data_IF_652819891205
#
_entry.id   IF_652819891205
#
_cell.length_a   1.000
_cell.length_b   1.000
_cell.length_c   1.000
_cell.angle_alpha   90.00
_cell.angle_beta   90.00
_cell.angle_gamma   90.00
#
_symmetry.space_group_name_H-M   'P 1'
#
loop_
_entity.id
_entity.type
_entity.pdbx_description
1 polymer ?
#
# COMPACT_ATOMS: atom_id res chain seq x y z
N UNK A 1 79.66 88.26 53.56
CA UNK A 1 80.75 86.94 53.18
C UNK A 1 79.67 85.80 54.03
N UNK A 2 79.52 86.14 55.61
CA UNK A 2 79.03 84.53 56.33
C UNK A 2 78.15 84.10 56.03
N UNK A 3 76.78 84.80 55.24
CA UNK A 3 75.43 84.83 54.79
C UNK A 3 75.69 83.86 53.38
N UNK A 4 76.68 83.93 52.83
CA UNK A 4 76.61 83.65 51.51
C UNK A 4 77.27 82.50 51.91
N UNK A 5 78.10 82.01 52.71
CA UNK A 5 78.54 81.04 53.08
C UNK A 5 77.71 79.50 53.59
N UNK A 6 76.64 80.63 54.42
CA UNK A 6 75.73 79.56 55.04
C UNK A 6 74.69 79.32 53.74
N UNK A 7 74.27 79.76 52.91
CA UNK A 7 73.01 79.60 51.85
C UNK A 7 74.10 78.39 51.06
N UNK A 8 75.17 78.34 50.52
CA UNK A 8 75.71 77.82 49.87
C UNK A 8 75.89 76.25 50.89
N UNK A 9 76.03 76.14 51.85
CA UNK A 9 76.19 74.83 52.64
C UNK A 9 74.75 74.20 52.95
N UNK A 10 74.02 75.21 53.04
CA UNK A 10 72.22 75.04 52.66
C UNK A 10 71.78 74.14 51.42
N UNK A 11 72.10 74.62 50.76
CA UNK A 11 72.12 74.49 49.54
C UNK A 11 73.06 73.40 49.18
N UNK A 12 73.93 73.11 49.46
CA UNK A 12 74.65 72.07 49.56
C UNK A 12 74.35 70.66 50.09
N UNK A 13 73.54 70.52 51.45
CA UNK A 13 72.86 70.01 51.97
C UNK A 13 71.93 69.67 51.98
N UNK A 14 70.71 70.64 51.10
CA UNK A 14 69.49 70.39 50.79
C UNK A 14 69.88 69.86 49.56
N UNK A 15 70.66 69.48 48.32
CA UNK A 15 71.05 68.89 47.47
C UNK A 15 71.32 67.38 47.67
N UNK A 16 72.25 67.15 48.62
CA UNK A 16 72.95 65.93 49.42
C UNK A 16 71.36 64.94 49.96
N UNK A 17 70.46 65.92 50.45
CA UNK A 17 69.05 65.08 51.20
C UNK A 17 68.07 64.72 50.05
N UNK A 18 68.52 65.70 48.95
CA UNK A 18 67.25 65.23 47.76
C UNK A 18 67.92 64.66 47.11
N UNK A 19 69.45 64.36 46.56
CA UNK A 19 69.62 63.16 45.85
C UNK A 19 68.95 61.68 45.35
N UNK A 20 68.85 61.38 46.87
CA UNK A 20 68.35 59.70 46.67
C UNK A 20 66.76 59.94 46.08
N UNK A 21 66.07 61.49 46.74
CA UNK A 21 64.68 61.52 46.28
C UNK A 21 64.71 61.62 44.56
N UNK A 22 65.43 62.36 44.34
CA UNK A 22 65.71 62.50 42.86
C UNK A 22 66.03 61.49 42.00
N UNK A 23 66.59 60.23 42.46
CA UNK A 23 66.92 58.65 41.28
C UNK A 23 65.58 58.23 42.32
N UNK A 24 65.10 58.44 43.04
CA UNK A 24 63.87 57.36 42.96
C UNK A 24 62.42 58.06 42.07
N UNK A 25 62.75 59.68 41.98
CA UNK A 25 61.41 60.00 40.78
C UNK A 25 61.51 59.99 39.79
N UNK A 26 63.48 60.00 39.01
CA UNK A 26 63.64 59.68 37.82
C UNK A 26 63.47 58.07 37.37
N UNK A 27 63.57 57.55 38.24
CA UNK A 27 63.43 55.58 38.22
C UNK A 27 61.56 55.91 38.28
N UNK A 28 60.83 56.32 38.57
CA UNK A 28 59.83 56.45 38.78
C UNK A 28 59.18 56.91 37.32
N UNK A 29 59.61 58.01 36.99
CA UNK A 29 59.59 59.21 35.47
C UNK A 29 59.96 57.80 34.10
N UNK A 30 60.72 57.07 34.45
CA UNK A 30 61.31 56.10 33.42
C UNK A 30 60.56 54.79 33.25
N UNK A 31 60.12 54.74 34.34
CA UNK A 31 58.82 53.29 34.49
C UNK A 31 57.69 53.88 33.86
N UNK A 32 57.57 54.95 34.12
CA UNK A 32 56.05 55.64 33.51
C UNK A 32 55.99 56.11 32.17
N UNK A 33 56.86 56.72 31.70
CA UNK A 33 57.66 56.71 30.05
C UNK A 33 57.43 55.02 29.41
N UNK A 34 58.22 54.36 30.15
CA UNK A 34 58.11 53.33 29.39
C UNK A 34 57.17 52.27 29.45
N UNK A 35 56.04 52.92 30.42
CA UNK A 35 54.54 51.94 30.27
C UNK A 35 53.90 52.80 28.92
N UNK A 36 53.67 54.03 29.18
CA UNK A 36 53.37 55.22 27.88
C UNK A 36 53.78 54.79 27.14
N UNK A 37 54.91 54.06 26.48
CA UNK A 37 55.12 53.92 24.83
C UNK A 37 54.86 52.62 24.97
N UNK A 38 54.73 51.54 25.77
CA UNK A 38 54.22 50.03 25.26
C UNK A 38 52.64 50.51 25.52
N UNK A 39 51.94 51.20 26.57
CA UNK A 39 50.57 51.75 25.85
C UNK A 39 50.11 52.41 24.68
N UNK A 40 50.90 53.09 24.31
CA UNK A 40 51.02 53.65 22.93
C UNK A 40 51.22 52.72 21.64
N UNK A 41 52.10 51.72 21.53
CA UNK A 41 52.61 50.81 20.82
C UNK A 41 51.46 49.73 20.78
N UNK A 42 50.69 49.76 22.14
CA UNK A 42 49.71 48.46 21.97
C UNK A 42 48.36 48.87 21.08
N UNK A 43 48.40 50.56 21.42
CA UNK A 43 46.78 51.42 20.39
C UNK A 43 47.20 51.11 18.78
N UNK A 44 48.41 51.75 18.77
CA UNK A 44 49.19 51.26 16.86
C UNK A 44 48.99 50.04 16.83
N UNK A 45 49.18 49.03 17.32
CA UNK A 45 49.16 47.83 16.91
C UNK A 45 47.46 47.74 16.66
N UNK A 46 46.66 47.56 18.15
CA UNK A 46 44.88 47.59 17.67
C UNK A 46 44.43 48.24 16.51
N UNK A 47 45.24 49.66 16.06
CA UNK A 47 44.44 50.61 15.32
C UNK A 47 44.57 49.88 13.91
N UNK A 48 45.55 49.28 13.76
CA UNK A 48 46.58 48.76 12.50
C UNK A 48 45.85 47.15 12.00
N UNK A 49 45.58 46.77 13.44
CA UNK A 49 44.74 45.53 13.22
C UNK A 49 43.24 45.79 12.44
N UNK A 50 42.56 46.98 13.36
CA UNK A 50 41.26 47.63 13.03
C UNK A 50 41.17 48.50 11.62
N UNK A 51 42.19 48.73 11.15
CA UNK A 51 42.27 48.80 9.45
C UNK A 51 42.56 48.27 8.62
N UNK A 52 43.09 46.86 9.15
CA UNK A 52 43.69 45.85 8.23
C UNK A 52 42.42 44.73 8.32
N UNK A 53 41.85 44.55 8.74
CA UNK A 53 41.12 43.57 8.71
C UNK A 53 40.64 42.99 7.63
N UNK A 54 40.69 41.21 7.72
CA UNK A 54 40.53 40.74 6.62
C UNK A 54 39.15 40.97 6.12
N UNK A 55 38.92 40.30 4.33
CA UNK A 55 37.24 39.84 4.40
C UNK A 55 36.93 38.71 4.75
N UNK A 56 37.64 37.83 5.10
CA UNK A 56 36.85 36.55 6.24
C UNK A 56 38.13 36.75 7.72
N UNK A 57 37.47 37.16 8.48
CA UNK A 57 37.61 37.43 9.77
C UNK A 57 37.89 35.92 11.19
N UNK A 58 39.09 35.75 11.24
CA UNK A 58 38.94 34.77 12.19
C UNK A 58 38.29 35.13 13.75
N UNK A 59 37.16 35.05 13.87
CA UNK A 59 36.11 35.63 14.69
C UNK A 59 37.01 34.88 16.54
N UNK A 60 37.72 34.10 16.40
CA UNK A 60 38.22 33.17 17.46
C UNK A 60 39.17 33.83 17.72
N UNK A 61 40.26 34.35 16.36
CA UNK A 61 41.69 35.32 16.98
C UNK A 61 41.31 36.76 17.38
N UNK A 62 40.11 37.10 16.71
CA UNK A 62 39.55 38.24 17.02
C UNK A 62 38.89 38.79 18.80
N UNK A 63 38.51 37.55 19.64
CA UNK A 63 37.83 37.44 20.80
C UNK A 63 39.40 37.71 21.63
N UNK A 64 40.28 36.49 21.17
CA UNK A 64 41.95 36.82 21.97
C UNK A 64 42.64 37.88 22.02
N UNK A 65 42.73 38.75 20.42
CA UNK A 65 43.22 39.89 20.81
C UNK A 65 42.56 40.91 21.74
N UNK A 66 41.28 40.87 21.32
CA UNK A 66 40.60 41.90 22.89
C UNK A 66 40.68 41.61 24.50
N UNK A 67 40.86 40.37 24.69
CA UNK A 67 41.20 39.53 25.91
C UNK A 67 42.60 40.49 26.05
N UNK A 68 43.68 40.18 24.93
CA UNK A 68 45.09 40.28 25.31
C UNK A 68 45.22 41.32 25.53
N UNK A 69 44.55 42.46 24.64
CA UNK A 69 44.45 43.74 24.32
C UNK A 69 44.38 44.26 26.15
N UNK A 70 43.81 43.63 26.74
CA UNK A 70 42.84 44.18 28.16
C UNK A 70 43.90 43.93 29.40
N UNK A 71 44.30 42.75 29.15
CA UNK A 71 45.35 42.54 30.33
C UNK A 71 46.85 43.07 29.94
N UNK A 72 46.84 43.42 28.50
CA UNK A 72 48.08 43.87 28.19
C UNK A 72 47.74 45.35 29.07
N UNK A 73 47.01 46.48 28.64
CA UNK A 73 46.85 47.23 29.06
C UNK A 73 46.85 47.55 30.65
N UNK A 74 46.50 46.47 31.11
CA UNK A 74 46.99 46.26 32.78
C UNK A 74 48.35 46.47 33.33
N UNK A 75 48.50 45.36 32.51
CA UNK A 75 49.97 45.23 32.72
C UNK A 75 50.76 46.74 33.06
N UNK A 76 50.41 47.76 31.77
CA UNK A 76 51.63 48.47 31.58
C UNK A 76 51.37 49.80 32.76
N UNK A 77 51.21 49.64 34.15
CA UNK A 77 50.52 50.62 34.80
C UNK A 77 51.59 50.51 35.95
N UNK A 78 52.05 52.07 36.50
CA UNK A 78 51.81 53.41 36.58
C UNK A 78 51.74 54.27 35.00
N UNK A 79 51.58 55.06 35.03
CA UNK A 79 51.70 56.37 33.99
C UNK A 79 51.39 57.26 34.41
N UNK A 80 52.10 58.41 33.78
CA UNK A 80 51.46 59.98 33.92
C UNK A 80 50.49 60.01 33.79
N UNK A 81 49.71 60.97 34.23
CA UNK A 81 48.14 61.07 34.39
C UNK A 81 47.43 61.89 33.12
N UNK A 82 48.10 62.90 32.38
CA UNK A 82 48.10 63.40 31.15
C UNK A 82 48.11 62.75 30.19
N UNK A 83 48.78 61.66 30.08
CA UNK A 83 49.72 60.75 28.85
C UNK A 83 48.29 59.60 29.39
N UNK A 84 47.99 59.61 30.71
CA UNK A 84 47.29 57.86 30.49
C UNK A 84 45.95 58.35 30.33
N UNK A 85 45.19 59.80 30.51
CA UNK A 85 44.09 60.19 30.11
C UNK A 85 43.61 60.16 28.43
N UNK A 86 44.68 60.87 27.69
CA UNK A 86 44.77 60.56 26.54
C UNK A 86 44.98 59.10 25.91
N UNK A 87 46.07 58.23 26.24
CA UNK A 87 45.96 57.00 25.99
C UNK A 87 44.66 55.95 26.38
N UNK A 88 43.87 56.64 27.48
CA UNK A 88 42.97 55.46 27.97
C UNK A 88 41.67 56.18 26.92
N UNK A 89 41.44 57.29 26.54
CA UNK A 89 40.57 57.37 25.09
C UNK A 89 40.52 56.99 24.27
N UNK A 90 41.96 56.65 23.86
CA UNK A 90 41.90 56.06 22.53
C UNK A 90 42.17 54.70 22.26
N UNK A 91 42.34 53.71 23.45
CA UNK A 91 42.03 52.44 23.69
C UNK A 91 40.87 52.31 23.97
N UNK A 92 40.37 53.02 24.67
CA UNK A 92 38.47 52.60 24.85
C UNK A 92 38.20 52.55 23.19
N UNK A 93 38.39 53.73 22.56
CA UNK A 93 37.52 53.68 20.86
C UNK A 93 37.73 52.71 20.21
N UNK A 94 38.90 52.61 20.09
CA UNK A 94 39.73 50.89 19.22
C UNK A 94 38.94 49.85 20.00
N UNK A 95 38.63 49.66 21.27
CA UNK A 95 38.43 48.06 21.56
C UNK A 95 36.80 48.58 21.36
N UNK A 96 36.30 49.48 21.56
CA UNK A 96 34.71 49.70 20.98
C UNK A 96 34.32 49.03 19.70
N UNK A 97 35.49 49.90 18.70
CA UNK A 97 35.13 49.71 17.50
C UNK A 97 35.20 48.03 16.58
N UNK A 98 36.37 47.67 17.59
CA UNK A 98 36.72 46.40 17.34
C UNK A 98 35.41 45.48 18.15
N UNK A 99 34.53 45.70 19.08
CA UNK A 99 33.60 45.14 19.82
C UNK A 99 32.62 45.20 18.97
N UNK A 100 32.18 46.63 18.39
CA UNK A 100 30.83 46.67 17.49
C UNK A 100 31.17 45.69 16.17
N UNK A 101 32.42 45.67 15.42
CA UNK A 101 32.53 44.55 14.75
C UNK A 101 32.26 43.12 14.90
N UNK A 102 32.68 42.43 16.08
CA UNK A 102 32.51 41.23 16.70
C UNK A 102 30.97 41.14 16.99
N UNK A 103 29.80 42.43 17.52
CA UNK A 103 28.71 42.30 17.90
C UNK A 103 27.54 41.96 16.49
N UNK A 104 28.21 42.58 15.14
CA UNK A 104 27.57 42.54 14.18
C UNK A 104 27.44 41.63 13.75
N UNK A 105 28.88 40.72 13.58
CA UNK A 105 28.87 39.35 13.09
C UNK A 105 28.35 38.34 14.39
N UNK A 106 28.03 38.78 15.54
CA UNK A 106 27.24 37.58 16.35
C UNK A 106 25.68 37.54 15.74
N UNK A 107 25.16 39.22 15.86
CA UNK A 107 23.94 39.59 15.39
C UNK A 107 23.51 38.58 13.89
N UNK A 108 25.18 38.81 13.23
CA UNK A 108 24.50 38.24 11.60
C UNK A 108 24.71 37.09 12.09
N UNK A 109 25.17 36.12 12.47
CA UNK A 109 24.95 34.65 12.84
C UNK A 109 23.83 34.02 14.06
N UNK A 110 23.15 35.01 14.20
CA UNK A 110 22.11 34.47 15.31
C UNK A 110 21.20 34.61 14.41
N UNK A 111 21.02 35.73 12.96
CA UNK A 111 19.83 35.62 12.15
C UNK A 111 20.00 34.63 11.61
N UNK A 112 20.92 33.45 10.98
CA UNK A 112 21.07 32.85 10.45
C UNK A 112 20.81 31.81 11.16
N UNK A 113 21.41 31.62 12.24
CA UNK A 113 20.64 30.23 13.24
C UNK A 113 18.69 30.68 13.44
N UNK A 114 18.54 32.15 13.64
CA UNK A 114 16.93 31.89 13.90
C UNK A 114 16.04 30.90 12.79
N UNK A 115 17.20 32.03 11.23
CA UNK A 115 16.27 31.40 10.21
C UNK A 115 16.48 29.94 10.31
N UNK A 116 17.33 28.74 10.12
CA UNK A 116 17.28 27.23 10.26
C UNK A 116 16.15 27.22 11.24
N UNK A 117 16.71 27.73 12.71
CA UNK A 117 15.22 26.79 13.33
C UNK A 117 13.45 27.40 12.40
N UNK A 118 13.72 28.89 11.99
CA UNK A 118 12.06 28.59 11.13
C UNK A 118 11.68 27.65 10.20
N UNK A 119 12.95 27.33 9.77
CA UNK A 119 12.93 26.43 8.76
C UNK A 119 12.12 25.01 9.10
N UNK A 120 13.28 24.51 10.17
CA UNK A 120 13.14 23.49 10.91
C UNK A 120 11.27 23.28 11.46
N UNK A 121 11.04 24.09 12.02
CA UNK A 121 9.65 24.57 12.39
C UNK A 121 8.56 24.38 11.39
N UNK A 122 8.70 24.84 10.01
CA UNK A 122 7.73 24.71 9.04
C UNK A 122 7.99 23.36 7.94
N UNK A 123 9.40 22.38 8.56
CA UNK A 123 9.03 21.07 8.53
C UNK A 123 8.31 20.20 9.25
N UNK A 124 7.44 20.57 10.34
CA UNK A 124 6.97 19.71 10.96
C UNK A 124 5.41 19.52 10.53
N UNK A 125 4.76 20.52 9.57
CA UNK A 125 3.40 21.00 9.16
C UNK A 125 3.86 19.87 7.55
N UNK A 126 5.13 19.94 7.12
CA UNK A 126 5.05 18.87 6.38
C UNK A 126 4.75 17.58 5.68
N UNK A 127 3.83 17.51 4.41
CA UNK A 127 3.20 16.20 4.46
C UNK A 127 4.19 14.60 4.88
N UNK A 128 4.95 15.03 4.19
CA UNK A 128 5.92 13.86 3.98
C UNK A 128 6.78 13.85 4.65
N UNK A 129 6.98 13.19 6.61
CA UNK A 129 8.08 13.35 7.68
C UNK A 129 9.27 12.72 6.90
N UNK A 130 9.67 11.60 5.97
CA UNK A 130 10.34 11.27 5.77
C UNK A 130 11.26 12.02 4.95
N UNK A 131 10.91 12.73 4.08
CA UNK A 131 11.58 14.18 3.13
C UNK A 131 11.92 15.27 4.37
N UNK A 132 10.80 15.68 4.93
CA UNK A 132 11.30 16.20 6.48
C UNK A 132 12.56 15.84 7.83
N UNK A 133 12.94 15.20 7.75
CA UNK A 133 13.40 14.56 8.26
C UNK A 133 14.95 14.30 7.57
N UNK A 134 15.01 14.03 6.62
CA UNK A 134 16.09 14.80 5.23
C UNK A 134 16.37 16.02 5.45
N UNK A 135 15.68 16.68 5.08
CA UNK A 135 15.59 18.22 5.27
C UNK A 135 16.30 18.73 6.46
N UNK A 136 15.94 18.11 7.79
CA UNK A 136 15.94 18.62 8.95
C UNK A 136 17.64 18.21 9.25
N UNK A 137 18.42 17.37 8.87
CA UNK A 137 19.30 16.44 9.10
C UNK A 137 20.40 17.66 8.23
N UNK A 138 20.03 17.83 6.98
CA UNK A 138 20.66 18.88 6.40
C UNK A 138 21.17 20.29 7.22
N UNK A 139 19.88 20.63 7.67
CA UNK A 139 19.52 21.64 8.46
C UNK A 139 20.86 21.47 9.71
N UNK A 140 20.82 20.31 10.45
CA UNK A 140 21.48 20.08 11.01
C UNK A 140 23.36 20.09 10.96
N UNK A 141 23.41 19.59 10.03
CA UNK A 141 24.80 19.91 8.92
C UNK A 141 24.88 21.64 8.75
N UNK A 142 24.26 22.07 8.54
CA UNK A 142 24.41 24.13 8.17
C UNK A 142 24.12 24.51 9.36
N UNK A 143 23.85 23.62 10.37
CA UNK A 143 24.05 24.47 11.88
C UNK A 143 25.53 24.85 12.26
N UNK A 144 25.94 23.22 11.68
CA UNK A 144 27.43 23.21 12.49
C UNK A 144 28.58 23.89 10.99
N UNK A 145 28.04 24.54 10.79
CA UNK A 145 29.11 25.49 9.82
C UNK A 145 29.09 26.59 10.00
N UNK A 146 27.77 27.17 11.06
CA UNK A 146 27.36 28.82 10.96
C UNK A 146 28.56 29.17 12.71
N UNK A 147 29.11 30.48 12.42
CA UNK A 147 29.54 30.79 13.61
C UNK A 147 29.27 31.10 14.72
N UNK A 148 29.80 31.59 15.76
CA UNK A 148 29.74 31.77 17.17
C UNK A 148 28.39 33.09 17.96
N UNK A 149 27.97 32.87 17.86
CA UNK A 149 26.64 34.53 18.63
C UNK A 149 26.75 34.82 19.62
N UNK A 150 27.60 34.33 20.97
CA UNK A 150 28.08 34.37 21.62
C UNK A 150 27.26 33.21 22.80
N UNK A 151 27.77 33.34 24.10
CA UNK A 151 27.54 31.98 25.16
C UNK A 151 26.06 31.94 25.42
N UNK A 152 25.05 33.28 26.08
CA UNK A 152 23.77 33.05 26.17
C UNK A 152 22.92 32.97 24.62
N UNK A 153 22.98 33.49 24.25
CA UNK A 153 22.25 33.40 22.88
C UNK A 153 22.44 32.28 21.84
N UNK A 154 23.91 31.34 22.08
CA UNK A 154 24.19 30.42 21.28
C UNK A 154 23.27 29.16 22.25
N UNK A 155 23.46 29.48 23.27
CA UNK A 155 22.65 28.20 24.20
C UNK A 155 21.25 28.08 23.65
N UNK A 156 20.78 29.37 24.02
CA UNK A 156 18.93 29.15 24.12
C UNK A 156 18.98 29.06 22.23
N UNK A 157 19.32 29.28 21.64
CA UNK A 157 19.42 29.14 20.13
C UNK A 157 19.81 27.40 19.76
N UNK A 158 20.21 26.96 20.07
CA UNK A 158 20.55 25.68 20.33
C UNK A 158 19.71 24.67 21.09
N UNK A 159 19.23 24.92 21.93
CA UNK A 159 18.16 24.16 22.53
C UNK A 159 16.74 24.17 21.67
N UNK A 160 16.18 25.65 21.42
CA UNK A 160 15.05 25.24 20.63
C UNK A 160 15.64 25.01 19.05
N UNK A 161 16.39 25.31 18.38
CA UNK A 161 16.52 24.05 17.18
C UNK A 161 16.62 22.12 17.63
N UNK A 162 17.29 22.39 18.64
CA UNK A 162 17.53 20.70 18.67
C UNK A 162 16.07 20.20 19.40
N UNK A 163 15.29 21.01 20.42
CA UNK A 163 14.05 20.70 20.15
C UNK A 163 12.81 20.47 19.29
N UNK A 164 13.12 21.32 18.39
CA UNK A 164 12.12 21.23 16.87
C UNK A 164 12.61 20.27 16.25
N UNK A 165 14.37 19.92 16.17
CA UNK A 165 14.40 18.56 15.89
C UNK A 165 13.83 16.92 16.25
N UNK A 166 13.94 17.31 17.69
CA UNK A 166 13.57 15.99 18.06
C UNK A 166 12.37 15.67 18.10
N UNK A 167 11.13 16.61 17.87
CA UNK A 167 9.82 16.58 17.69
C UNK A 167 9.74 16.21 16.49
N UNK A 168 10.55 16.84 15.13
CA UNK A 168 10.28 16.19 13.97
C UNK A 168 10.55 14.79 13.90
N UNK A 169 11.43 14.10 14.50
CA UNK A 169 11.96 12.31 14.63
C UNK A 169 11.42 11.98 15.79
N UNK A 170 10.64 12.70 16.69
CA UNK A 170 9.62 11.94 17.39
C UNK A 170 8.51 11.20 16.14
N UNK A 171 7.67 12.15 15.81
CA UNK A 171 7.01 12.25 15.18
C UNK A 171 7.21 11.09 13.80
N UNK A 172 8.34 11.03 13.25
CA UNK A 172 8.73 9.64 12.65
C UNK A 172 9.10 8.24 12.91
N UNK A 173 9.13 8.34 14.22
CA UNK A 173 8.77 7.41 15.33
C UNK A 173 7.59 6.89 15.26
N UNK A 174 7.25 7.75 15.64
CA UNK A 174 5.61 7.26 16.17
C UNK A 174 4.82 7.09 14.97
N UNK A 175 4.69 7.65 13.64
CA UNK A 175 4.53 6.79 12.53
C UNK A 175 4.97 5.73 11.76
N UNK A 176 6.22 5.28 12.42
CA UNK A 176 6.54 3.83 12.31
C UNK A 176 6.06 3.07 12.81
N UNK A 177 6.10 3.30 14.47
CA UNK A 177 5.20 2.04 15.23
C UNK A 177 3.81 2.00 15.03
N UNK A 178 3.07 3.31 14.53
CA UNK A 178 2.08 3.28 14.33
C UNK A 178 1.67 2.26 12.88
N UNK A 179 2.19 2.11 11.68
CA UNK A 179 1.99 1.80 10.33
C UNK A 179 2.66 -0.04 11.12
N UNK A 180 3.53 0.13 12.20
CA UNK A 180 3.95 -1.93 12.14
C UNK A 180 2.88 -2.16 12.79
N UNK A 181 2.31 -1.33 14.11
CA UNK A 181 1.21 -1.64 14.70
C UNK A 181 -0.35 -2.36 13.68
N UNK A 182 0.17 -1.34 12.75
CA UNK A 182 -1.23 -1.79 11.89
C UNK A 182 -0.98 -3.16 10.85
N UNK A 183 0.11 -3.07 10.75
CA UNK A 183 0.66 -4.23 9.50
C UNK A 183 0.67 -5.67 10.48
N UNK A 184 1.35 -5.61 11.39
CA UNK A 184 0.45 -6.41 12.88
C UNK A 184 -0.88 -7.26 12.86
N UNK A 185 -1.38 -6.06 12.94
CA UNK A 185 -2.89 -6.50 12.75
C UNK A 185 -3.72 -6.58 11.95
N UNK A 186 -2.78 -6.65 10.72
CA UNK A 186 -3.87 -7.35 9.20
C UNK A 186 -2.87 -8.68 9.33
N UNK A 187 -2.02 -8.79 9.36
CA UNK A 187 -0.98 -10.18 9.69
C UNK A 187 -2.05 -10.89 10.78
N UNK A 188 -2.36 -10.73 11.63
CA UNK A 188 -2.86 -11.64 12.57
C UNK A 188 -4.40 -11.73 12.01
N UNK A 189 -5.31 -10.36 11.40
CA UNK A 189 -6.41 -11.13 10.72
C UNK A 189 -6.30 -12.04 9.65
N UNK A 190 -5.33 -11.85 8.62
CA UNK A 190 -4.88 -12.71 7.51
C UNK A 190 -5.26 -13.94 7.95
N UNK A 191 -4.23 -14.47 9.16
CA UNK A 191 -4.09 -15.61 9.65
C UNK A 191 -5.38 -16.65 10.23
N UNK A 192 -5.90 -15.45 10.87
CA UNK A 192 -7.38 -15.73 11.46
C UNK A 192 -8.08 -16.13 10.05
N UNK A 193 -8.44 -15.23 8.86
CA UNK A 193 -9.11 -15.72 8.18
C UNK A 193 -9.15 -17.30 7.78
N UNK A 194 -7.64 -17.43 6.96
CA UNK A 194 -6.88 -18.12 7.11
C UNK A 194 -7.32 -19.57 7.99
N UNK A 195 -7.23 -19.47 8.88
CA UNK A 195 -7.45 -20.72 9.61
C UNK A 195 -9.14 -20.39 9.69
N UNK A 196 -10.16 -20.11 9.75
CA UNK A 196 -11.30 -19.94 9.69
C UNK A 196 -11.75 -20.45 8.11
N UNK A 197 -11.07 -20.10 7.26
CA UNK A 197 -11.20 -20.67 5.93
C UNK A 197 -10.60 -22.36 5.69
N UNK A 198 -9.55 -23.22 6.32
CA UNK A 198 -9.29 -23.98 6.40
C UNK A 198 -10.64 -25.04 7.26
N UNK A 199 -10.88 -24.21 8.00
CA UNK A 199 -11.86 -24.96 8.91
C UNK A 199 -12.95 -25.38 8.20
N UNK A 200 -13.64 -24.35 7.82
CA UNK A 200 -14.89 -24.41 6.93
C UNK A 200 -14.77 -25.37 5.44
N UNK A 201 -13.56 -25.60 5.29
CA UNK A 201 -13.24 -26.65 4.02
C UNK A 201 -12.59 -27.96 4.73
N UNK A 202 -11.87 -28.32 5.88
CA UNK A 202 -11.37 -29.27 6.49
C UNK A 202 -12.26 -30.30 7.23
N UNK A 203 -13.01 -29.28 7.86
CA UNK A 203 -13.74 -30.36 9.24
C UNK A 203 -15.01 -31.22 8.88
N UNK A 204 -14.76 -32.61 8.76
CA UNK A 204 -15.60 -33.84 8.40
C UNK A 204 -16.53 -32.82 8.67
N UNK A 205 -18.34 -33.58 8.09
CA UNK A 205 -19.41 -33.39 8.37
C UNK A 205 -19.96 -31.89 8.10
N UNK A 206 -19.40 -30.88 8.36
CA UNK A 206 -19.76 -29.25 7.57
C UNK A 206 -19.66 -29.71 5.95
N UNK A 207 -20.58 -28.91 5.41
CA UNK A 207 -20.58 -28.73 4.30
C UNK A 207 -20.69 -27.53 4.27
N UNK A 208 -19.46 -27.36 3.63
CA UNK A 208 -18.89 -25.40 3.24
C UNK A 208 -20.39 -24.66 2.19
N UNK A 209 -20.06 -23.50 2.67
CA UNK A 209 -21.04 -22.26 2.38
C UNK A 209 -21.21 -21.64 2.03
N UNK A 210 -21.31 -20.86 0.77
CA UNK A 210 -20.50 -19.95 -0.32
C UNK A 210 -21.11 -18.87 0.08
N UNK A 211 -21.60 -18.39 1.49
CA UNK A 211 -22.14 -17.04 1.70
C UNK A 211 -21.34 -17.41 3.29
N UNK A 212 -20.86 -17.95 3.30
CA UNK A 212 -19.44 -17.84 4.72
C UNK A 212 -18.16 -17.67 4.10
N UNK A 213 -17.84 -18.56 3.05
CA UNK A 213 -16.61 -18.73 2.33
C UNK A 213 -16.26 -17.08 1.92
N UNK A 214 -17.65 -16.51 0.88
CA UNK A 214 -16.98 -15.43 0.10
C UNK A 214 -17.14 -14.56 0.34
N UNK A 215 -17.57 -13.95 1.93
CA UNK A 215 -16.93 -12.81 2.70
C UNK A 215 -15.73 -13.06 2.88
N UNK A 216 -15.25 -13.83 3.38
CA UNK A 216 -13.43 -14.45 3.89
C UNK A 216 -12.40 -14.17 2.88
N UNK A 217 -12.87 -14.60 1.53
CA UNK A 217 -11.98 -14.75 0.57
C UNK A 217 -12.29 -13.30 0.65
N UNK A 218 -13.24 -12.76 0.37
CA UNK A 218 -12.98 -10.97 0.02
C UNK A 218 -12.50 -10.39 0.67
N UNK A 219 -12.70 -10.46 1.97
CA UNK A 219 -11.60 -9.75 3.07
C UNK A 219 -10.11 -9.94 2.83
N UNK A 220 -10.05 -10.87 2.96
CA UNK A 220 -8.88 -11.86 2.74
C UNK A 220 -8.11 -10.64 1.13
N UNK A 221 -7.99 -10.81 0.49
CA UNK A 221 -7.62 -10.13 -0.37
C UNK A 221 -7.68 -8.82 -1.01
N UNK A 222 -8.63 -8.21 0.35
CA UNK A 222 -8.23 -6.38 0.81
C UNK A 222 -7.20 -6.26 1.32
N UNK A 223 -7.04 -7.01 2.44
CA UNK A 223 -5.56 -6.52 3.08
C UNK A 223 -4.59 -6.41 2.34
N UNK A 224 -3.50 -5.44 3.12
CA UNK A 224 -2.25 -5.17 2.65
C UNK A 224 -1.46 -6.06 3.74
N UNK A 225 -0.44 -6.72 3.34
CA UNK A 225 0.44 -7.37 3.81
C UNK A 225 1.42 -6.68 3.95
N UNK A 226 3.14 -7.02 4.91
CA UNK A 226 4.03 -6.47 4.06
C UNK A 226 4.61 -7.97 3.98
N UNK A 227 5.77 -7.60 2.92
CA UNK A 227 6.41 -8.17 1.70
C UNK A 227 6.95 -9.62 2.09
N UNK A 228 7.55 -9.41 3.37
CA UNK A 228 8.48 -10.86 4.17
C UNK A 228 6.98 -11.69 4.54
N UNK A 229 6.04 -11.69 4.80
CA UNK A 229 4.83 -12.84 5.25
C UNK A 229 3.97 -12.81 4.12
N UNK A 230 3.94 -11.72 3.32
CA UNK A 230 2.73 -11.46 1.99
C UNK A 230 2.89 -13.07 1.10
N UNK A 231 4.15 -13.65 0.86
CA UNK A 231 4.13 -14.51 -0.47
C UNK A 231 3.60 -15.59 0.48
N UNK A 232 4.30 -15.78 1.75
CA UNK A 232 3.86 -17.37 2.59
C UNK A 232 2.07 -17.37 2.40
N UNK A 233 1.71 -16.39 3.19
CA UNK A 233 0.22 -16.21 3.62
C UNK A 233 -0.74 -16.14 2.11
N UNK A 234 -0.45 -15.42 0.80
CA UNK A 234 -0.84 -15.71 -0.20
C UNK A 234 -0.81 -16.92 -0.67
N UNK A 235 0.06 -17.87 -0.36
CA UNK A 235 0.23 -18.91 -0.86
C UNK A 235 -0.78 -20.10 -0.37
N UNK A 236 -0.73 -19.71 0.90
CA UNK A 236 -1.93 -20.85 1.54
C UNK A 236 -3.08 -20.44 1.30
N UNK A 237 -3.77 -19.12 0.87
CA UNK A 237 -4.79 -18.46 0.47
C UNK A 237 -5.01 -19.26 -0.95
N UNK A 238 -3.65 -19.30 -1.70
CA UNK A 238 -4.26 -19.56 -3.37
C UNK A 238 -4.79 -21.16 -2.82
N UNK A 239 -4.02 -22.18 -2.46
CA UNK A 239 -3.92 -23.70 -1.99
C UNK A 239 -5.82 -23.43 -1.70
N UNK A 240 -6.02 -22.65 -0.61
CA UNK A 240 -7.63 -22.88 0.27
C UNK A 240 -9.01 -22.20 -0.96
N UNK A 241 -8.54 -21.44 -1.67
CA UNK A 241 -9.20 -21.00 -2.55
C UNK A 241 -10.07 -21.79 -4.40
N UNK A 242 -8.62 -22.76 -4.12
CA UNK A 242 -8.11 -23.64 -5.34
C UNK A 242 -9.39 -24.55 -4.88
N UNK A 243 -8.46 -25.34 -3.14
CA UNK A 243 -9.94 -26.08 -3.16
C UNK A 243 -11.50 -25.59 -2.60
N UNK A 244 -11.45 -24.50 -2.55
CA UNK A 244 -13.25 -24.40 -2.85
C UNK A 244 -13.66 -24.46 -4.13
N UNK A 245 -12.88 -23.65 -5.16
CA UNK A 245 -13.15 -23.33 -6.49
C UNK A 245 -13.81 -24.58 -6.34
N UNK A 246 -12.88 -26.22 -6.85
CA UNK A 246 -12.93 -27.65 -7.21
C UNK A 246 -14.29 -27.80 -6.34
N UNK A 247 -14.49 -27.95 -5.03
CA UNK A 247 -15.67 -27.90 -4.47
C UNK A 247 -16.75 -27.54 -4.83
N UNK A 248 -16.91 -26.39 -5.37
CA UNK A 248 -18.13 -25.66 -5.90
C UNK A 248 -18.30 -26.30 -7.27
N UNK A 249 -17.60 -26.37 -7.97
CA UNK A 249 -17.65 -26.91 -9.71
C UNK A 249 -18.31 -28.19 -9.23
N UNK A 250 -17.59 -29.35 -8.59
CA UNK A 250 -18.06 -30.46 -7.92
C UNK A 250 -19.61 -30.15 -7.57
N UNK A 251 -19.92 -29.45 -6.56
CA UNK A 251 -21.47 -29.07 -6.37
C UNK A 251 -22.66 -29.14 -7.42
N UNK A 252 -22.09 -28.23 -8.26
CA UNK A 252 -22.80 -27.94 -9.73
C UNK A 252 -22.95 -29.02 -10.54
N UNK A 253 -21.85 -29.78 -10.81
CA UNK A 253 -21.72 -31.18 -11.42
C UNK A 253 -22.87 -32.00 -11.02
N UNK A 254 -22.60 -32.06 -9.32
CA UNK A 254 -23.58 -33.11 -8.69
C UNK A 254 -25.13 -32.75 -9.54
N UNK A 255 -25.38 -31.64 -8.67
CA UNK A 255 -26.27 -30.80 -8.71
C UNK A 255 -27.26 -31.32 -10.29
N UNK A 256 -26.42 -30.64 -11.19
CA UNK A 256 -26.95 -30.93 -12.66
C UNK A 256 -27.23 -32.65 -12.90
N UNK A 257 -26.38 -33.56 -12.92
CA UNK A 257 -26.61 -34.95 -12.56
C UNK A 257 -27.79 -35.72 -12.17
N UNK A 258 -27.98 -35.14 -10.80
CA UNK A 258 -29.36 -35.35 -10.22
C UNK A 258 -30.30 -35.04 -10.78
N UNK A 259 -30.42 -33.21 -11.63
CA UNK A 259 -31.11 -32.70 -12.50
C UNK A 259 -31.65 -34.21 -13.48
N UNK A 260 -30.55 -34.47 -14.54
CA UNK A 260 -30.74 -35.32 -15.02
C UNK A 260 -30.77 -36.44 -14.65
N UNK A 261 -31.08 -36.94 -13.84
CA UNK A 261 -31.06 -38.14 -13.23
C UNK A 261 -32.87 -38.42 -13.37
N UNK A 262 -33.18 -36.84 -12.54
CA UNK A 262 -34.62 -36.92 -12.73
C UNK A 262 -35.94 -36.70 -13.78
N UNK A 263 -34.89 -36.01 -14.96
CA UNK A 263 -35.54 -36.20 -16.16
C UNK A 263 -35.98 -37.58 -16.67
N UNK A 264 -34.45 -38.32 -16.68
CA UNK A 264 -34.56 -39.48 -16.90
C UNK A 264 -35.42 -40.70 -16.54
N UNK A 265 -35.90 -40.55 -14.94
CA UNK A 265 -36.72 -41.12 -14.51
C UNK A 265 -38.44 -40.73 -15.13
N UNK A 266 -38.26 -39.40 -15.42
CA UNK A 266 -39.76 -38.89 -16.14
C UNK A 266 -39.81 -39.29 -17.21
N UNK A 267 -39.23 -39.37 -17.92
CA UNK A 267 -39.19 -40.33 -19.12
C UNK A 267 -39.50 -41.55 -19.22
N UNK A 268 -38.51 -42.15 -18.59
CA UNK A 268 -39.43 -43.85 -17.86
C UNK A 268 -40.52 -44.30 -17.84
N UNK A 269 -40.84 -43.25 -16.24
CA UNK A 269 -42.87 -43.39 -16.23
C UNK A 269 -43.60 -43.23 -17.29
N UNK A 270 -43.29 -41.96 -18.19
CA UNK A 270 -43.90 -42.02 -19.41
C UNK A 270 -44.61 -43.34 -20.34
N UNK A 271 -43.03 -43.84 -20.57
CA UNK A 271 -42.80 -44.56 -21.49
C UNK A 271 -43.63 -46.20 -20.69
N UNK A 272 -43.49 -46.31 -19.79
CA UNK A 272 -44.03 -47.56 -19.26
C UNK A 272 -45.60 -47.20 -18.79
N UNK A 273 -46.16 -46.19 -18.95
CA UNK A 273 -47.44 -45.73 -19.20
C UNK A 273 -48.26 -46.44 -20.20
N UNK A 274 -47.04 -45.46 -21.14
CA UNK A 274 -47.55 -45.40 -22.70
C UNK A 274 -47.90 -46.62 -23.30
N UNK A 275 -46.59 -47.89 -22.94
CA UNK A 275 -46.79 -48.90 -23.25
C UNK A 275 -47.85 -49.98 -22.47
N UNK A 276 -48.15 -49.61 -21.02
CA UNK A 276 -48.94 -50.30 -20.52
C UNK A 276 -50.39 -50.17 -21.22
N UNK A 277 -51.00 -48.25 -21.64
CA UNK A 277 -51.85 -48.09 -22.61
C UNK A 277 -52.01 -49.30 -23.49
N UNK A 278 -51.03 -49.31 -24.60
CA UNK A 278 -50.87 -49.34 -26.22
C UNK A 278 -51.10 -50.99 -26.15
N UNK A 279 -50.47 -51.81 -24.71
CA UNK A 279 -51.10 -53.43 -24.44
C UNK A 279 -52.69 -53.80 -23.98
N UNK A 280 -53.19 -52.34 -24.16
CA UNK A 280 -54.86 -52.75 -23.90
C UNK A 280 -54.92 -52.58 -22.03
N UNK A 281 -53.62 -52.52 -21.53
CA UNK A 281 -53.82 -52.36 -19.92
C UNK A 281 -54.21 -51.16 -19.21
N UNK A 282 -54.54 -51.05 -17.99
CA UNK A 282 -54.68 -49.49 -17.40
C UNK A 282 -53.75 -49.22 -16.37
N UNK A 283 -53.48 -48.04 -16.53
CA UNK A 283 -52.36 -47.47 -16.26
C UNK A 283 -51.94 -47.65 -14.54
N UNK A 284 -50.99 -48.17 -13.72
CA UNK A 284 -51.01 -48.65 -12.30
C UNK A 284 -51.14 -47.99 -11.58
N UNK A 285 -51.43 -48.02 -10.35
CA UNK A 285 -51.64 -47.17 -9.08
C UNK A 285 -50.55 -46.65 -8.41
N UNK A 286 -49.52 -47.08 -8.92
CA UNK A 286 -48.10 -47.20 -8.45
C UNK A 286 -47.32 -45.87 -9.32
N UNK A 287 -47.79 -46.54 -10.62
CA UNK A 287 -46.52 -45.60 -11.48
C UNK A 287 -47.20 -43.88 -11.65
N UNK A 288 -48.81 -43.92 -10.99
CA UNK A 288 -49.43 -42.80 -11.53
C UNK A 288 -48.74 -41.69 -10.27
N UNK A 289 -48.60 -42.30 -8.56
CA UNK A 289 -47.80 -42.24 -7.99
C UNK A 289 -46.98 -41.88 -7.81
N UNK A 290 -46.09 -42.47 -8.08
CA UNK A 290 -44.74 -42.58 -8.53
C UNK A 290 -44.43 -41.01 -9.54
N UNK A 291 -45.41 -40.73 -10.05
CA UNK A 291 -45.03 -39.61 -11.23
C UNK A 291 -45.72 -38.07 -10.41
N UNK A 292 -46.41 -38.13 -9.74
CA UNK A 292 -46.86 -37.07 -8.87
C UNK A 292 -45.71 -36.69 -7.75
N UNK A 293 -44.97 -37.34 -7.14
CA UNK A 293 -44.14 -37.52 -6.17
C UNK A 293 -42.41 -36.85 -6.82
N UNK A 294 -42.70 -36.97 -8.50
CA UNK A 294 -41.39 -36.27 -8.95
C UNK A 294 -41.55 -34.71 -9.05
N UNK A 295 -39.90 -34.84 -8.54
CA UNK A 295 -40.03 -33.03 -9.09
C UNK A 295 -38.96 -33.11 -10.47
N UNK A 296 -39.80 -32.54 -11.35
CA UNK A 296 -39.39 -32.34 -13.06
C UNK A 296 -38.78 -30.91 -13.00
N UNK A 297 -37.58 -31.08 -13.04
CA UNK A 297 -36.84 -29.54 -13.59
C UNK A 297 -36.75 -28.69 -14.74
N UNK A 298 -37.06 -27.72 -14.85
CA UNK A 298 -37.36 -26.64 -15.49
C UNK A 298 -36.57 -26.73 -16.15
N UNK A 299 -36.83 -26.66 -17.88
CA UNK A 299 -37.72 -26.26 -18.75
C UNK A 299 -38.50 -27.51 -18.90
N UNK A 300 -37.95 -28.75 -18.55
CA UNK A 300 -38.58 -29.83 -19.28
C UNK A 300 -40.22 -30.47 -18.69
N UNK A 301 -40.76 -29.86 -17.31
CA UNK A 301 -41.75 -30.02 -16.47
C UNK A 301 -42.92 -29.75 -17.81
N UNK A 302 -43.35 -28.63 -18.53
CA UNK A 302 -44.21 -28.90 -19.40
C UNK A 302 -44.71 -29.18 -20.18
N UNK A 303 -43.14 -29.83 -21.23
CA UNK A 303 -43.55 -30.95 -22.17
C UNK A 303 -43.63 -32.20 -21.92
N UNK A 304 -42.95 -32.64 -20.19
CA UNK A 304 -42.95 -33.85 -19.42
C UNK A 304 -44.68 -33.91 -19.03
N UNK A 305 -45.09 -33.09 -18.62
CA UNK A 305 -46.68 -33.14 -17.85
C UNK A 305 -47.66 -32.96 -19.08
N UNK A 306 -47.13 -32.42 -20.31
CA UNK A 306 -48.43 -32.57 -21.76
C UNK A 306 -48.38 -33.94 -21.96
N UNK A 307 -46.59 -34.49 -22.57
CA UNK A 307 -46.95 -36.22 -22.49
C UNK A 307 -47.36 -36.56 -21.85
N UNK A 308 -47.55 -36.79 -20.11
CA UNK A 308 -48.22 -37.68 -19.57
C UNK A 308 -49.87 -37.40 -19.76
N UNK A 309 -50.20 -36.13 -19.69
CA UNK A 309 -51.56 -36.19 -20.02
C UNK A 309 -52.46 -37.05 -20.70
N UNK A 310 -51.16 -36.52 -22.36
CA UNK A 310 -52.11 -37.31 -23.14
C UNK A 310 -52.28 -38.98 -23.51
N UNK A 311 -51.14 -39.27 -22.47
CA UNK A 311 -51.60 -41.25 -22.07
C UNK A 311 -52.99 -41.65 -22.34
N UNK A 312 -54.14 -40.87 -21.31
CA UNK A 312 -55.09 -41.30 -21.46
C UNK A 312 -55.74 -40.98 -22.47
N UNK A 313 -55.33 -40.66 -24.10
CA UNK A 313 -56.37 -40.15 -24.93
C UNK A 313 -55.46 -41.57 -25.95
N UNK A 314 -54.49 -41.79 -25.52
CA UNK A 314 -53.47 -42.32 -27.00
C UNK A 314 -54.65 -43.63 -27.12
N UNK A 315 -54.54 -44.11 -28.55
CA UNK A 315 -55.25 -45.24 -29.46
C UNK A 315 -54.32 -46.17 -29.94
N UNK A 316 -54.92 -47.70 -30.28
CA UNK A 316 -53.66 -48.31 -30.88
C UNK A 316 -53.06 -47.77 -32.27
N UNK A 317 -52.26 -47.83 -32.66
CA UNK A 317 -51.94 -46.96 -33.59
C UNK A 317 -51.39 -48.07 -34.87
N UNK A 318 -51.55 -47.76 -36.16
CA UNK A 318 -51.16 -48.60 -37.80
C UNK A 318 -50.10 -48.80 -37.47
N UNK A 319 -49.65 -50.20 -38.27
CA UNK A 319 -48.40 -50.36 -38.42
C UNK A 319 -47.21 -48.89 -39.01
N UNK A 320 -48.10 -48.73 -40.41
CA UNK A 320 -47.65 -47.52 -40.99
C UNK A 320 -47.33 -46.03 -39.97
N UNK A 321 -48.25 -45.68 -39.52
CA UNK A 321 -48.08 -44.32 -38.34
C UNK A 321 -47.13 -44.39 -37.30
N UNK A 322 -46.94 -46.01 -36.93
CA UNK A 322 -45.67 -46.31 -36.09
C UNK A 322 -44.69 -46.46 -36.59
N UNK A 323 -44.47 -46.85 -37.73
CA UNK A 323 -42.86 -47.00 -38.61
C UNK A 323 -43.04 -45.39 -38.62
N UNK A 324 -43.63 -44.13 -39.19
CA UNK A 324 -43.23 -42.96 -39.77
C UNK A 324 -43.17 -42.23 -38.46
N UNK A 325 -43.63 -42.64 -36.99
CA UNK A 325 -42.60 -41.82 -35.81
C UNK A 325 -41.78 -42.45 -35.23
N UNK A 326 -41.00 -43.65 -35.69
CA UNK A 326 -40.38 -44.13 -34.98
C UNK A 326 -39.26 -43.19 -36.20
N UNK A 327 -38.84 -43.23 -37.72
CA UNK A 327 -38.00 -42.63 -38.26
C UNK A 327 -38.35 -41.07 -37.87
N UNK A 328 -39.08 -40.63 -37.50
CA UNK A 328 -39.17 -38.95 -36.93
C UNK A 328 -38.34 -38.98 -35.83
N UNK A 329 -38.60 -39.90 -34.56
CA UNK A 329 -37.56 -39.84 -33.64
C UNK A 329 -36.08 -40.27 -33.77
N UNK A 330 -35.85 -41.09 -34.47
CA UNK A 330 -34.08 -41.37 -35.08
C UNK A 330 -33.70 -39.66 -35.93
N UNK A 331 -34.84 -39.62 -36.50
CA UNK A 331 -34.29 -38.38 -37.62
C UNK A 331 -33.75 -37.45 -36.43
N UNK A 332 -35.14 -36.72 -35.30
CA UNK A 332 -34.84 -35.88 -34.13
C UNK A 332 -33.87 -36.32 -33.56
N UNK A 333 -33.49 -37.23 -33.07
CA UNK A 333 -31.86 -37.87 -32.49
C UNK A 333 -30.72 -37.31 -33.21
N UNK A 334 -30.76 -37.23 -34.57
CA UNK A 334 -29.62 -37.08 -35.62
C UNK A 334 -29.44 -35.95 -35.53
N UNK A 335 -30.74 -35.09 -35.63
CA UNK A 335 -30.47 -33.43 -35.70
C UNK A 335 -29.78 -33.04 -34.18
N UNK A 336 -30.52 -33.47 -33.02
CA UNK A 336 -29.58 -32.94 -32.10
C UNK A 336 -27.95 -33.49 -31.42
N UNK A 337 -27.73 -34.67 -32.23
CA UNK A 337 -26.60 -35.11 -32.29
C UNK A 337 -25.75 -34.15 -32.76
N UNK A 338 -26.21 -33.63 -34.31
CA UNK A 338 -25.52 -32.92 -35.11
C UNK A 338 -25.49 -31.40 -34.31
N UNK A 339 -26.73 -31.02 -33.83
CA UNK A 339 -26.31 -29.70 -33.28
C UNK A 339 -25.37 -29.22 -32.04
N UNK A 340 -25.46 -30.91 -31.11
CA UNK A 340 -24.91 -30.81 -30.16
C UNK A 340 -23.39 -31.10 -30.50
N UNK A 341 -22.64 -31.64 -31.50
CA UNK A 341 -21.61 -32.04 -32.06
C UNK A 341 -21.02 -33.59 -31.26
N UNK A 342 -22.53 -34.32 -30.73
CA UNK A 342 -22.12 -35.63 -30.37
C UNK A 342 -21.92 -36.79 -31.89
N UNK A 343 -21.34 -37.69 -31.90
CA UNK A 343 -21.07 -38.87 -32.63
C UNK A 343 -22.26 -39.27 -32.71
N UNK A 344 -22.94 -39.67 -33.86
CA UNK A 344 -23.82 -40.70 -34.26
C UNK A 344 -23.33 -42.41 -34.17
N UNK A 345 -24.10 -43.36 -34.00
CA UNK A 345 -24.06 -44.76 -34.20
C UNK A 345 -23.05 -44.65 -35.74
N UNK A 346 -22.39 -45.95 -36.13
CA UNK A 346 -21.89 -45.98 -37.21
C UNK A 346 -22.51 -46.12 -38.67
N UNK A 347 -23.93 -47.10 -38.22
CA UNK A 347 -24.72 -47.42 -39.44
C UNK A 347 -26.12 -46.33 -39.39
N UNK A 348 -25.88 -45.21 -38.65
CA UNK A 348 -26.30 -43.27 -39.12
C UNK A 348 -25.29 -42.58 -39.68
N UNK A 349 -23.92 -42.56 -39.84
CA UNK A 349 -23.33 -41.11 -40.17
C UNK A 349 -23.69 -41.07 -41.50
N UNK A 350 -24.13 -41.82 -42.70
CA UNK A 350 -24.67 -41.48 -44.09
C UNK A 350 -25.66 -40.64 -43.60
N UNK A 351 -26.60 -41.19 -42.77
CA UNK A 351 -28.31 -40.33 -42.38
C UNK A 351 -27.69 -39.02 -42.11
N UNK A 352 -26.90 -38.72 -40.62
CA UNK A 352 -26.29 -37.43 -40.57
C UNK A 352 -25.58 -36.72 -41.71
N UNK A 353 -24.58 -36.90 -42.32
CA UNK A 353 -24.30 -36.44 -43.75
C UNK A 353 -25.19 -35.52 -44.37
N UNK A 354 -25.86 -36.69 -45.06
CA UNK A 354 -27.45 -35.98 -45.51
C UNK A 354 -28.03 -35.53 -44.58
N UNK A 355 -28.63 -35.35 -43.66
CA UNK A 355 -29.37 -34.33 -42.79
C UNK A 355 -28.51 -32.98 -42.56
N UNK A 356 -27.19 -33.16 -42.40
CA UNK A 356 -26.28 -31.83 -42.41
C UNK A 356 -27.02 -31.32 -44.07
N UNK A 357 -27.11 -31.49 -45.15
CA UNK A 357 -26.79 -31.44 -46.30
C UNK A 357 -28.15 -30.65 -46.61
N UNK A 358 -29.17 -31.12 -46.34
CA UNK A 358 -30.43 -30.87 -46.35
C UNK A 358 -30.69 -29.10 -45.57
N UNK A 359 -30.30 -29.73 -44.07
CA UNK A 359 -30.47 -28.21 -43.94
C UNK A 359 -30.15 -26.86 -44.36
N UNK A 360 -28.48 -27.24 -44.91
CA UNK A 360 -28.35 -25.98 -45.71
C UNK A 360 -28.81 -25.78 -47.14
N UNK A 361 -29.04 -26.79 -47.47
CA UNK A 361 -29.88 -26.33 -48.45
C UNK A 361 -30.82 -25.62 -48.35
N UNK A 362 -32.14 -25.91 -47.32
CA UNK A 362 -32.79 -25.29 -47.13
C UNK A 362 -32.75 -23.71 -46.36
N UNK A 363 -31.30 -23.44 -45.97
CA UNK A 363 -30.75 -22.16 -45.50
C UNK A 363 -31.62 -22.14 -43.71
N UNK A 364 -31.94 -23.63 -43.23
CA UNK A 364 -32.14 -23.76 -41.98
C UNK A 364 -31.11 -23.71 -41.09
N UNK A 365 -29.85 -24.12 -41.16
CA UNK A 365 -28.77 -23.88 -40.47
C UNK A 365 -28.62 -23.09 -39.73
N UNK A 366 -28.43 -23.40 -38.28
CA UNK A 366 -28.94 -22.00 -37.46
C UNK A 366 -26.94 -21.55 -37.36
N UNK A 367 -27.68 -20.05 -37.30
CA UNK A 367 -25.67 -19.49 -37.46
C UNK A 367 -25.34 -19.20 -36.11
N UNK A 368 -26.10 -18.35 -35.20
CA UNK A 368 -25.96 -17.93 -33.90
C UNK A 368 -25.72 -18.67 -33.14
N UNK A 369 -25.56 -18.43 -31.99
CA UNK A 369 -25.53 -19.84 -30.85
C UNK A 369 -26.91 -19.41 -30.57
N UNK A 370 -27.77 -18.32 -29.97
CA UNK A 370 -29.09 -18.30 -29.95
C UNK A 370 -29.79 -19.01 -30.87
N UNK A 371 -30.26 -18.83 -32.07
CA UNK A 371 -30.53 -19.56 -33.32
C UNK A 371 -30.45 -21.47 -32.60
N UNK A 372 -29.30 -21.67 -32.26
CA UNK A 372 -28.92 -23.03 -32.05
C UNK A 372 -29.31 -23.63 -30.71
N UNK A 373 -29.62 -22.61 -29.67
CA UNK A 373 -30.05 -23.52 -28.53
C UNK A 373 -31.84 -22.87 -28.45
N UNK A 374 -31.60 -22.04 -29.18
CA UNK A 374 -33.45 -22.30 -29.61
C UNK A 374 -34.22 -23.87 -30.49
N UNK A 375 -33.53 -23.45 -31.72
CA UNK A 375 -33.79 -24.83 -32.05
C UNK A 375 -33.44 -26.55 -31.62
N UNK A 376 -32.25 -26.71 -30.52
CA UNK A 376 -32.22 -27.66 -29.56
C UNK A 376 -33.19 -27.82 -28.96
N UNK A 377 -34.10 -26.49 -27.56
CA UNK A 377 -35.00 -26.80 -27.31
C UNK A 377 -36.15 -27.31 -27.85
N UNK A 378 -36.50 -26.76 -28.85
CA UNK A 378 -37.54 -26.95 -29.91
C UNK A 378 -37.55 -28.84 -30.55
N UNK A 379 -36.22 -28.98 -30.92
CA UNK A 379 -36.15 -30.08 -31.43
C UNK A 379 -36.47 -31.39 -30.19
N UNK A 380 -35.56 -30.81 -29.08
CA UNK A 380 -35.29 -31.87 -27.79
C UNK A 380 -37.35 -31.89 -27.19
N UNK A 381 -37.83 -31.07 -27.05
CA UNK A 381 -38.97 -30.98 -26.79
C UNK A 381 -39.79 -31.57 -27.96
N UNK A 382 -39.52 -32.15 -29.30
CA UNK A 382 -40.87 -32.88 -30.40
C UNK A 382 -40.17 -34.26 -29.51
N UNK A 383 -39.18 -34.32 -29.53
CA UNK A 383 -38.10 -35.87 -29.76
C UNK A 383 -39.79 -36.40 -28.16
N UNK A 384 -39.05 -35.28 -27.00
CA UNK A 384 -40.24 -35.94 -25.74
C UNK A 384 -41.63 -36.54 -25.79
N UNK A 385 -42.16 -35.18 -27.27
CA UNK A 385 -43.35 -35.78 -27.31
C UNK A 385 -43.77 -36.67 -28.03
N UNK A 386 -43.09 -37.58 -28.43
CA UNK A 386 -42.94 -38.58 -29.86
C UNK A 386 -43.31 -40.36 -28.93
N UNK A 387 -44.54 -40.38 -28.99
CA UNK A 387 -45.01 -42.03 -28.15
C UNK A 387 -45.62 -42.61 -29.15
N UNK A 388 -45.20 -44.21 -28.82
CA UNK A 388 -46.02 -45.30 -29.88
C UNK A 388 -44.80 -46.10 -30.63
N UNK A 389 -43.57 -46.09 -30.10
CA UNK A 389 -42.28 -46.34 -30.89
C UNK A 389 -42.37 -48.40 -29.91
N UNK A 390 -41.76 -48.93 -31.33
CA UNK A 390 -41.11 -50.20 -30.59
C UNK A 390 -40.19 -50.25 -29.60
N UNK A 391 -40.05 -51.25 -28.54
CA UNK A 391 -39.06 -51.77 -27.25
C UNK A 391 -37.83 -51.17 -27.83
N UNK A 392 -37.43 -51.80 -29.38
CA UNK A 392 -35.94 -51.91 -29.76
C UNK A 392 -36.05 -50.02 -29.74
N UNK A 393 -36.76 -49.67 -30.95
CA UNK A 393 -36.22 -48.11 -31.07
C UNK A 393 -36.28 -47.23 -29.77
N UNK A 394 -37.47 -47.66 -28.78
CA UNK A 394 -37.14 -47.05 -27.37
C UNK A 394 -35.96 -47.12 -26.82
N UNK A 395 -35.58 -48.34 -26.75
CA UNK A 395 -34.03 -48.34 -26.09
C UNK A 395 -32.84 -47.70 -27.00
N UNK A 396 -32.58 -47.53 -28.02
CA UNK A 396 -32.01 -46.87 -28.65
C UNK A 396 -31.93 -45.53 -28.56
N UNK A 397 -33.37 -45.06 -28.67
CA UNK A 397 -33.33 -43.71 -28.51
C UNK A 397 -33.14 -43.11 -27.06
N UNK A 398 -33.62 -43.72 -25.73
CA UNK A 398 -33.35 -43.47 -24.60
C UNK A 398 -31.75 -43.66 -23.92
N UNK A 399 -30.50 -44.07 -24.64
CA UNK A 399 -29.20 -44.47 -24.82
C UNK A 399 -29.14 -43.26 -26.09
N UNK A 400 -29.51 -42.70 -26.67
CA UNK A 400 -28.99 -41.48 -27.56
C UNK A 400 -28.99 -40.12 -26.55
N UNK A 401 -30.52 -40.16 -26.48
CA UNK A 401 -30.62 -39.38 -25.13
C UNK A 401 -30.06 -38.75 -23.68
N UNK A 402 -29.65 -39.95 -23.19
CA UNK A 402 -28.81 -39.47 -22.17
C UNK A 402 -27.27 -39.58 -23.27
N UNK A 403 -26.62 -39.58 -23.83
CA UNK A 403 -25.76 -39.26 -24.33
C UNK A 403 -26.07 -37.46 -24.70
N UNK A 404 -27.26 -36.86 -24.95
CA UNK A 404 -27.90 -35.47 -25.39
C UNK A 404 -27.50 -34.95 -23.86
N UNK A 405 -28.60 -35.30 -23.00
CA UNK A 405 -29.08 -35.11 -22.01
C UNK A 405 -27.28 -34.31 -21.13
N UNK A 406 -26.74 -35.05 -21.09
CA UNK A 406 -25.21 -35.09 -20.44
C UNK A 406 -24.02 -34.52 -21.60
N UNK A 407 -24.26 -33.69 -22.39
CA UNK A 407 -23.83 -32.94 -23.13
C UNK A 407 -23.27 -31.81 -22.50
N UNK A 408 -22.03 -31.12 -22.40
CA UNK A 408 -21.80 -29.63 -21.93
C UNK A 408 -22.13 -28.70 -22.83
N UNK A 409 -22.24 -29.10 -23.91
CA UNK A 409 -23.02 -27.43 -25.21
C UNK A 409 -24.52 -27.61 -24.61
N UNK A 410 -25.02 -28.10 -23.69
CA UNK A 410 -26.95 -28.18 -23.42
C UNK A 410 -27.33 -27.82 -22.48
N UNK A 411 -25.98 -26.28 -21.99
CA UNK A 411 -25.81 -25.54 -20.84
C UNK A 411 -26.40 -24.52 -19.97
N UNK A 412 -27.50 -23.99 -21.23
CA UNK A 412 -28.56 -23.37 -21.10
C UNK A 412 -30.09 -23.80 -21.02
N UNK A 413 -30.32 -24.81 -21.19
CA UNK A 413 -31.19 -25.86 -21.06
C UNK A 413 -31.59 -26.71 -19.69
N UNK A 414 -30.79 -26.19 -18.61
CA UNK A 414 -30.87 -26.87 -17.17
C UNK A 414 -29.66 -26.22 -16.16
#
# INVERSE_FOLDING_TARGET
>A
DTEKALWEEFKQLGQEAYAPCQVYFDAQNAIQEQNAAARQQLCDELQHYLDNLPEVVNWQGHVAILKQAREDWQKHHPVEAKKHKQLQSRFNNIIKALENKLHAEYDLQESHKKALIAEVTQLLEHDNIFEACQKAKELQNNWKTLGFCGHQKEHTLWQNFKQQCDALFAKREAHKETQKAQEQVNIQLAEHILDELDKQLNTPLTTPNAHKIQPLMTDFSKLFLPKEVNQALRKRFNILAQQWQIYSDNQIIRQKQAQLKQIETAIDLCVAAENSKLSGQAVSLSLALTWQGLVIPQPFKGVLQKRWQSISSLKKISSEEQQTRQQTALNTCLLLELLLDIDSPDHDHAARTAKKMALFEQQSYPKTEIEIQALLSQTLQSLLLIWGLTNEIQTQIKQRLHAILQSPRLTTLV
#
